data_IF_260040736191
#
_entry.id   IF_260040736191
#
_cell.length_a   1.000
_cell.length_b   1.000
_cell.length_c   1.000
_cell.angle_alpha   90.00
_cell.angle_beta   90.00
_cell.angle_gamma   90.00
#
_symmetry.space_group_name_H-M   'P 1'
#
loop_
_entity.id
_entity.type
_entity.pdbx_description
1 polymer ?
#
# COMPACT_ATOMS: atom_id res chain seq x y z
N UNK A 1 -7.99 1.72 3.05
CA UNK A 1 -8.47 1.12 4.42
C UNK A 1 -8.10 0.89 4.92
N UNK A 2 -7.39 -0.70 4.47
CA UNK A 2 -6.45 -1.61 5.09
C UNK A 2 -5.48 -0.84 6.16
N UNK A 3 -4.83 0.07 5.50
CA UNK A 3 -3.91 0.62 6.35
C UNK A 3 -4.67 1.30 7.06
N UNK A 4 -5.69 2.07 7.96
CA UNK A 4 -6.54 2.46 8.71
C UNK A 4 -6.63 1.46 9.93
N UNK A 5 -7.01 0.35 9.06
CA UNK A 5 -7.88 -0.56 9.91
C UNK A 5 -6.58 -1.39 10.64
N UNK A 6 -5.09 -1.29 9.76
CA UNK A 6 -4.43 -1.42 10.89
C UNK A 6 -3.51 -0.93 11.77
N UNK A 7 -3.76 0.48 11.62
CA UNK A 7 -3.13 1.52 12.75
C UNK A 7 -4.04 1.43 13.70
N UNK A 8 -5.36 1.49 13.45
CA UNK A 8 -6.42 1.19 14.69
C UNK A 8 -6.44 0.36 15.54
N UNK A 9 -5.76 -1.22 14.73
CA UNK A 9 -5.60 -2.11 15.35
C UNK A 9 -4.87 -1.99 16.33
N UNK A 10 -3.68 -1.40 15.81
CA UNK A 10 -1.89 -1.82 16.36
C UNK A 10 -2.16 -0.65 17.85
N UNK A 11 -2.70 0.37 17.62
CA UNK A 11 -3.41 1.00 18.57
C UNK A 11 -3.95 0.50 19.74
N UNK A 12 -4.91 -0.41 18.97
CA UNK A 12 -5.87 -0.94 20.49
C UNK A 12 -5.11 -1.74 20.90
N UNK A 13 -4.25 -2.44 20.86
CA UNK A 13 -3.39 -3.08 20.80
C UNK A 13 -2.18 -2.72 22.06
N UNK A 14 -2.15 -1.45 21.59
CA UNK A 14 -0.62 -0.63 22.48
C UNK A 14 -1.37 0.23 24.23
N UNK A 15 -0.92 -0.63 25.43
CA UNK A 15 -1.67 -0.31 26.32
C UNK A 15 -0.77 1.01 26.36
N UNK A 16 0.29 1.32 26.19
CA UNK A 16 1.44 2.58 26.47
C UNK A 16 0.46 3.88 26.08
N UNK A 17 -0.76 3.90 24.80
CA UNK A 17 -1.22 5.11 23.93
C UNK A 17 -2.82 4.97 24.75
N UNK A 18 -3.25 6.60 24.53
CA UNK A 18 -4.44 6.34 24.69
C UNK A 18 -5.43 6.48 23.74
N UNK A 19 -4.81 6.79 22.60
CA UNK A 19 -5.49 6.95 21.25
C UNK A 19 -5.78 8.51 21.01
N UNK A 20 -5.79 9.66 22.19
CA UNK A 20 -5.30 11.02 21.95
C UNK A 20 -4.22 11.91 21.80
N UNK A 21 -2.92 11.02 22.69
CA UNK A 21 -2.03 11.23 22.98
C UNK A 21 -1.02 11.67 21.41
N UNK A 22 -1.27 10.63 20.36
CA UNK A 22 -0.75 10.54 19.47
C UNK A 22 -1.18 11.91 18.60
N UNK A 23 -2.80 11.71 18.51
CA UNK A 23 -3.07 12.85 17.94
C UNK A 23 -2.78 14.63 18.06
N UNK A 24 -2.56 14.33 19.43
CA UNK A 24 -2.19 15.75 19.54
C UNK A 24 -1.20 16.37 20.03
N UNK A 25 -0.15 15.08 20.19
CA UNK A 25 1.26 14.81 19.51
C UNK A 25 1.88 15.64 18.12
N UNK A 26 0.88 14.95 17.19
CA UNK A 26 0.77 15.18 16.17
C UNK A 26 0.47 16.53 15.13
N UNK A 27 -0.49 17.25 15.88
CA UNK A 27 -1.29 18.35 16.07
C UNK A 27 -0.51 19.41 16.12
N UNK A 28 0.40 19.55 17.65
CA UNK A 28 1.74 19.87 18.15
C UNK A 28 2.56 20.18 17.08
N UNK A 29 3.00 19.52 16.53
CA UNK A 29 4.17 19.50 15.50
C UNK A 29 4.23 21.10 14.51
N UNK A 30 3.48 20.91 14.36
CA UNK A 30 2.76 22.08 12.76
C UNK A 30 1.76 22.44 13.11
N UNK A 31 1.43 24.13 13.13
CA UNK A 31 0.68 24.51 13.34
C UNK A 31 -0.21 24.26 11.95
N UNK A 32 0.39 24.09 11.30
CA UNK A 32 -0.33 24.34 9.77
C UNK A 32 -1.36 22.78 9.58
N UNK A 33 -0.92 21.62 10.43
CA UNK A 33 -2.12 20.92 10.55
C UNK A 33 -3.19 20.81 10.78
N UNK A 34 -3.48 21.64 11.97
CA UNK A 34 -4.77 22.45 12.65
C UNK A 34 -5.52 23.22 11.85
N UNK A 35 -4.96 24.46 11.37
CA UNK A 35 -5.42 24.84 10.12
C UNK A 35 -5.85 23.99 8.92
N UNK A 36 -5.32 23.18 8.46
CA UNK A 36 -5.60 22.25 7.20
C UNK A 36 -6.55 21.43 7.85
N UNK A 37 -7.03 21.02 8.84
CA UNK A 37 -8.41 20.26 9.57
C UNK A 37 -9.54 21.18 9.63
N UNK A 38 -8.86 22.95 9.97
CA UNK A 38 -9.91 23.12 9.91
C UNK A 38 -10.62 24.31 8.79
N UNK A 39 -9.74 24.08 7.85
CA UNK A 39 -10.19 24.46 6.57
C UNK A 39 -11.43 23.81 5.75
N UNK A 40 -11.10 22.46 6.26
CA UNK A 40 -12.12 21.22 5.65
C UNK A 40 -13.57 21.70 6.37
N UNK A 41 -14.18 21.95 7.69
CA UNK A 41 -15.33 22.17 8.09
C UNK A 41 -16.26 22.60 7.03
N UNK A 42 -16.96 21.96 6.76
CA UNK A 42 -18.56 22.09 5.82
C UNK A 42 -17.92 21.78 4.61
N UNK A 43 -16.91 20.62 4.09
CA UNK A 43 -16.65 20.17 2.53
C UNK A 43 -17.21 19.09 2.46
N UNK A 44 -17.88 18.55 4.01
CA UNK A 44 -18.31 16.94 3.37
C UNK A 44 -19.29 16.98 4.98
N UNK A 45 -20.09 15.91 5.17
CA UNK A 45 -20.39 15.13 6.70
C UNK A 45 -19.62 14.73 7.81
N UNK A 46 -18.29 14.45 7.13
CA UNK A 46 -17.68 13.81 7.95
C UNK A 46 -16.97 15.07 8.60
N UNK A 47 -16.81 16.03 8.16
CA UNK A 47 -16.20 17.32 9.00
C UNK A 47 -16.86 17.55 9.86
N UNK A 48 -17.95 17.68 9.86
CA UNK A 48 -19.31 17.79 11.10
C UNK A 48 -18.69 17.43 12.43
N UNK A 49 -17.71 16.18 12.66
CA UNK A 49 -16.99 15.72 13.90
C UNK A 49 -15.79 16.78 14.14
N UNK A 50 -14.95 17.47 13.37
CA UNK A 50 -14.33 18.57 13.18
C UNK A 50 -14.58 20.10 13.98
N UNK A 51 -15.83 20.54 13.69
CA UNK A 51 -16.08 21.74 14.03
C UNK A 51 -16.94 21.18 15.81
N UNK A 52 -17.68 20.25 16.19
CA UNK A 52 -17.75 19.79 17.25
C UNK A 52 -17.02 19.74 18.14
N UNK A 53 -15.21 19.34 17.80
CA UNK A 53 -14.35 18.86 18.46
C UNK A 53 -13.52 20.32 18.54
N UNK A 54 -13.21 21.52 17.81
CA UNK A 54 -12.93 22.73 18.12
C UNK A 54 -13.47 23.32 18.94
N UNK A 55 -14.97 23.24 19.49
CA UNK A 55 -14.92 24.02 20.76
C UNK A 55 -14.68 23.11 22.12
N UNK A 56 -14.04 22.34 21.96
CA UNK A 56 -13.05 21.24 22.87
C UNK A 56 -11.64 21.03 22.69
N UNK A 57 -10.84 21.99 22.72
CA UNK A 57 -9.36 22.56 22.80
C UNK A 57 -8.71 21.16 21.23
N UNK A 58 -9.73 21.19 20.54
CA UNK A 58 -8.97 20.48 19.52
C UNK A 58 -8.55 18.66 20.03
N UNK A 59 -9.15 18.22 20.81
CA UNK A 59 -9.08 16.97 21.34
C UNK A 59 -9.13 16.17 19.96
N UNK A 60 -8.54 15.72 19.73
CA UNK A 60 -9.26 14.29 18.15
C UNK A 60 -8.87 13.14 19.12
N UNK A 61 -9.65 11.88 19.07
CA UNK A 61 -8.84 10.27 18.83
C UNK A 61 -8.70 10.39 17.44
N UNK A 62 -7.70 9.39 17.64
CA UNK A 62 -6.73 8.62 16.63
C UNK A 62 -8.19 8.21 15.72
N UNK A 63 -9.32 7.55 15.84
CA UNK A 63 -10.27 6.34 15.11
C UNK A 63 -11.00 7.62 14.25
N UNK A 64 -10.93 9.51 15.08
CA UNK A 64 -12.06 10.10 14.53
C UNK A 64 -11.18 11.12 13.29
N UNK A 65 -9.86 11.45 13.77
CA UNK A 65 -9.06 12.32 12.76
C UNK A 65 -8.78 11.19 11.51
N UNK A 66 -8.61 9.61 11.72
CA UNK A 66 -8.63 8.94 10.45
C UNK A 66 -9.28 9.03 9.36
N UNK A 67 -10.62 9.89 9.62
CA UNK A 67 -11.72 9.93 8.94
C UNK A 67 -11.86 11.06 8.14
N UNK A 68 -11.13 12.25 8.89
CA UNK A 68 -11.19 13.46 7.99
C UNK A 68 -10.00 13.88 7.15
N UNK A 69 -9.18 12.91 6.91
CA UNK A 69 -7.38 13.67 7.13
C UNK A 69 -7.60 13.12 5.69
N UNK A 70 -6.76 14.20 4.91
CA UNK A 70 -5.72 13.35 3.77
C UNK A 70 -4.84 12.47 3.84
N UNK A 71 -4.83 11.30 2.67
CA UNK A 71 -3.64 10.38 2.68
C UNK A 71 -2.46 10.60 3.09
N UNK A 72 -2.52 11.92 2.28
CA UNK A 72 -0.92 12.70 2.65
C UNK A 72 -0.59 13.00 4.80
N UNK A 73 -1.86 13.62 4.87
CA UNK A 73 -1.77 13.84 6.27
C UNK A 73 -2.05 12.38 6.84
N UNK A 74 -2.76 11.48 6.65
CA UNK A 74 -2.44 9.97 7.37
C UNK A 74 -0.86 9.08 7.21
N UNK A 75 -0.39 9.40 6.16
CA UNK A 75 0.67 9.00 6.10
C UNK A 75 1.78 9.66 7.22
N UNK A 76 2.11 11.03 7.56
CA UNK A 76 2.63 10.97 8.30
C UNK A 76 2.44 11.12 9.70
N UNK A 77 0.84 10.82 9.77
CA UNK A 77 0.54 10.29 11.09
C UNK A 77 1.08 9.31 11.48
N UNK A 78 0.55 8.26 10.55
CA UNK A 78 1.44 6.43 10.49
C UNK A 78 2.22 6.80 10.75
N UNK A 79 3.53 7.33 10.21
CA UNK A 79 4.97 6.96 10.37
C UNK A 79 5.25 7.91 11.73
N UNK A 80 4.09 8.98 12.48
CA UNK A 80 4.76 9.15 13.59
C UNK A 80 4.38 8.23 14.10
N UNK A 81 3.38 7.28 14.34
CA UNK A 81 2.70 6.63 14.95
C UNK A 81 3.90 5.28 15.59
N UNK A 82 4.66 4.81 14.00
CA UNK A 82 5.51 3.72 14.32
C UNK A 82 6.67 4.07 14.34
N UNK A 83 7.13 5.96 14.19
CA UNK A 83 8.88 5.88 15.16
C UNK A 83 8.56 6.17 16.50
N UNK A 84 7.35 6.15 16.99
CA UNK A 84 6.98 5.87 18.67
C UNK A 84 6.79 4.54 19.23
N UNK A 85 5.90 3.86 18.04
CA UNK A 85 6.05 2.15 18.64
C UNK A 85 6.16 1.23 17.32
N UNK A 86 7.62 1.26 17.36
CA UNK A 86 8.21 0.66 16.32
C UNK A 86 7.58 -0.96 15.94
N UNK A 87 7.55 -1.60 15.04
CA UNK A 87 6.73 -2.67 14.51
C UNK A 87 7.15 -3.18 13.41
N UNK A 88 8.20 -4.75 13.70
CA UNK A 88 8.71 -4.88 12.60
C UNK A 88 7.82 -5.79 11.52
N UNK A 89 6.61 -5.76 11.86
CA UNK A 89 5.52 -6.94 10.81
C UNK A 89 4.42 -5.85 10.63
N UNK A 90 4.20 -4.76 10.97
CA UNK A 90 3.11 -3.81 10.95
C UNK A 90 3.46 -2.66 10.04
N UNK A 91 4.76 -1.71 10.13
CA UNK A 91 5.39 -0.81 10.07
C UNK A 91 5.54 -0.95 8.15
N UNK A 92 4.68 -0.10 7.63
CA UNK A 92 4.47 0.15 6.13
C UNK A 92 5.38 1.88 5.80
N UNK A 93 5.73 1.92 6.77
CA UNK A 93 5.96 3.99 6.65
C UNK A 93 7.11 4.01 5.42
N UNK A 94 8.22 3.25 5.17
CA UNK A 94 8.63 4.13 3.96
C UNK A 94 8.21 3.65 2.43
N UNK A 95 7.46 2.88 2.18
CA UNK A 95 6.28 2.84 1.14
C UNK A 95 5.28 3.54 1.19
N UNK A 96 4.45 4.48 1.90
CA UNK A 96 3.37 4.81 1.62
C UNK A 96 3.27 5.91 0.81
N UNK A 97 4.62 6.47 0.59
CA UNK A 97 4.35 7.72 -0.26
C UNK A 97 4.46 6.87 -1.61
N UNK A 98 5.32 5.81 -1.68
CA UNK A 98 4.83 5.35 -3.64
C UNK A 98 4.00 5.10 -3.51
N UNK A 99 3.10 4.44 -2.86
CA UNK A 99 1.40 4.00 -2.54
C UNK A 99 0.89 5.15 -3.09
N UNK A 100 1.43 6.37 -2.47
CA UNK A 100 -0.37 7.70 -2.32
C UNK A 100 0.28 7.88 -3.53
N UNK A 101 1.10 7.97 -4.43
CA UNK A 101 1.69 8.51 -6.11
C UNK A 101 0.47 7.83 -6.72
N UNK A 102 1.20 6.45 -6.72
CA UNK A 102 0.42 5.78 -7.62
C UNK A 102 -1.45 5.98 -7.62
N UNK A 103 -1.62 5.43 -6.45
CA UNK A 103 -2.98 6.39 -6.11
C UNK A 103 -4.16 7.34 -6.75
N UNK A 104 -2.93 8.38 -6.66
CA UNK A 104 -3.17 9.75 -7.04
C UNK A 104 -3.12 9.99 -8.39
N UNK A 105 -2.26 9.19 -8.88
CA UNK A 105 -2.52 8.67 -10.67
C UNK A 105 -3.49 8.23 -11.58
N UNK A 106 -3.45 6.82 -10.50
CA UNK A 106 -5.22 6.49 -11.04
C UNK A 106 -6.35 7.32 -10.78
N UNK A 107 -6.26 8.29 -9.57
CA UNK A 107 -7.35 8.90 -9.26
C UNK A 107 -7.99 10.30 -10.34
N UNK A 108 -6.72 10.48 -10.81
CA UNK A 108 -6.81 11.54 -11.66
C UNK A 108 -6.65 10.90 -13.19
N UNK A 109 -6.63 10.27 -13.45
CA UNK A 109 -6.64 9.14 -14.83
C UNK A 109 -5.68 10.03 -15.32
N UNK A 110 -4.32 9.53 -14.65
CA UNK A 110 -3.02 9.99 -15.63
C UNK A 110 -2.67 9.03 -16.16
N UNK A 111 -2.16 9.22 -17.43
CA UNK A 111 -1.56 8.21 -18.42
C UNK A 111 -0.36 7.88 -17.79
N UNK A 112 0.11 6.55 -16.72
CA UNK A 112 1.22 6.05 -16.11
C UNK A 112 2.44 5.68 -17.37
N UNK A 113 1.72 5.74 -18.59
CA UNK A 113 2.53 5.04 -19.97
C UNK A 113 3.77 6.27 -20.45
N UNK A 114 3.32 7.40 -19.79
CA UNK A 114 4.50 8.73 -20.58
C UNK A 114 5.52 8.64 -19.34
N UNK A 115 5.24 7.92 -18.13
CA UNK A 115 6.59 8.22 -17.34
C UNK A 115 7.35 6.69 -17.27
N UNK A 116 7.23 6.09 -18.18
CA UNK A 116 8.43 4.58 -18.47
C UNK A 116 9.36 5.36 -19.47
N UNK A 117 9.42 6.51 -19.69
CA UNK A 117 10.58 7.01 -20.71
C UNK A 117 11.45 7.76 -19.93
N UNK A 118 12.37 7.28 -19.68
CA UNK A 118 13.96 8.17 -18.97
C UNK A 118 14.20 9.73 -19.99
N UNK A 119 14.47 10.41 -19.44
CA UNK A 119 14.78 11.08 -17.88
C UNK A 119 13.78 10.91 -16.62
N UNK A 120 14.07 10.59 -15.58
CA UNK A 120 13.07 10.78 -14.32
C UNK A 120 13.40 12.14 -13.77
N UNK A 121 11.77 12.52 -13.40
CA UNK A 121 12.30 14.10 -12.63
C UNK A 121 12.66 13.12 -11.01
N UNK A 122 12.30 12.22 -10.64
CA UNK A 122 12.20 11.81 -9.22
C UNK A 122 13.33 10.50 -9.22
N UNK A 123 14.02 10.50 -8.04
CA UNK A 123 15.09 10.11 -7.70
C UNK A 123 14.62 9.03 -6.92
N UNK A 124 14.92 7.41 -6.77
CA UNK A 124 14.17 6.72 -6.39
C UNK A 124 14.94 6.36 -5.26
N UNK A 125 14.79 6.02 -3.64
CA UNK A 125 14.73 5.36 -2.80
C UNK A 125 14.61 3.74 -2.95
N UNK A 126 15.47 2.69 -3.30
CA UNK A 126 15.02 1.51 -3.88
C UNK A 126 15.22 0.84 -2.42
N UNK A 127 14.61 0.11 -2.18
CA UNK A 127 13.75 -0.30 -1.24
C UNK A 127 14.48 -1.84 -0.77
N UNK A 128 15.54 -2.08 0.36
CA UNK A 128 16.60 -3.19 -0.25
C UNK A 128 15.31 -5.05 -0.05
N UNK A 129 13.90 -5.08 1.10
CA UNK A 129 13.33 -5.88 1.38
C UNK A 129 12.93 -6.22 -0.59
N UNK A 130 11.91 -5.01 -1.11
CA UNK A 130 11.82 -5.44 -2.23
C UNK A 130 12.43 -6.12 -3.45
N UNK A 131 14.00 -5.24 -3.58
CA UNK A 131 14.72 -5.94 -4.32
C UNK A 131 15.22 -7.14 -3.92
N UNK A 132 15.36 -7.44 -3.05
CA UNK A 132 15.83 -9.16 -2.23
C UNK A 132 14.42 -10.00 -2.73
N UNK A 133 13.30 -9.53 -2.67
CA UNK A 133 12.07 -10.38 -2.91
C UNK A 133 11.89 -11.06 -4.23
N UNK A 134 11.93 -9.62 -5.32
CA UNK A 134 12.09 -9.70 -6.57
C UNK A 134 13.90 -10.80 -7.61
N UNK A 135 14.49 -10.44 -6.80
CA UNK A 135 15.48 -11.46 -7.07
C UNK A 135 15.80 -12.71 -7.37
N UNK A 136 14.27 -13.39 -6.33
CA UNK A 136 14.13 -14.46 -6.25
C UNK A 136 13.38 -14.79 -7.59
N UNK A 137 13.42 -14.01 -8.70
CA UNK A 137 12.33 -14.54 -9.86
C UNK A 137 13.39 -14.83 -10.79
N UNK A 138 14.17 -16.42 -10.98
CA UNK A 138 15.11 -16.50 -12.24
C UNK A 138 14.96 -16.13 -13.25
N UNK A 139 13.51 -15.41 -13.73
CA UNK A 139 13.39 -14.99 -15.32
C UNK A 139 14.06 -13.88 -15.62
N UNK A 140 14.76 -12.90 -14.30
CA UNK A 140 14.73 -11.71 -14.29
C UNK A 140 15.85 -11.23 -14.43
N UNK A 141 16.81 -10.89 -14.92
CA UNK A 141 18.23 -10.87 -15.04
C UNK A 141 18.55 -9.12 -13.84
N UNK A 142 19.66 -9.27 -13.54
CA UNK A 142 20.17 -8.08 -12.70
C UNK A 142 19.89 -7.14 -13.26
N UNK A 143 20.46 -6.87 -14.32
CA UNK A 143 20.56 -5.60 -15.21
C UNK A 143 19.16 -4.65 -15.50
N UNK A 144 17.92 -5.86 -15.83
CA UNK A 144 16.70 -5.84 -16.08
C UNK A 144 16.12 -5.15 -14.58
N UNK A 145 16.10 -5.93 -13.45
CA UNK A 145 16.05 -5.59 -12.53
C UNK A 145 16.20 -4.13 -12.23
N UNK A 146 17.91 -4.06 -12.17
CA UNK A 146 18.08 -2.42 -11.95
C UNK A 146 17.82 -1.32 -13.03
N UNK A 147 17.38 -1.44 -14.18
CA UNK A 147 16.53 -0.85 -14.92
C UNK A 147 15.49 -0.23 -14.78
N UNK A 148 14.27 -1.32 -14.60
CA UNK A 148 13.33 -1.35 -13.94
C UNK A 148 12.22 -0.45 -12.69
N UNK A 149 13.71 -1.04 -11.65
CA UNK A 149 13.01 -0.80 -11.08
C UNK A 149 13.75 1.04 -10.10
N UNK A 150 14.42 1.44 -11.50
CA UNK A 150 14.96 2.65 -11.35
C UNK A 150 13.57 3.53 -12.35
N UNK A 151 12.65 2.84 -12.59
CA UNK A 151 11.56 3.64 -12.88
C UNK A 151 10.49 3.79 -11.97
N UNK A 152 9.88 5.39 -11.75
CA UNK A 152 9.36 5.27 -10.70
C UNK A 152 7.73 4.98 -10.93
N UNK A 153 7.03 4.48 -12.00
CA UNK A 153 5.80 3.82 -11.70
C UNK A 153 5.53 2.49 -11.70
N UNK A 154 7.25 1.65 -12.44
CA UNK A 154 7.17 0.38 -12.64
C UNK A 154 7.72 0.17 -10.65
N UNK A 155 8.55 1.00 -10.09
CA UNK A 155 8.88 0.90 -8.77
C UNK A 155 7.61 1.29 -7.46
N UNK A 156 6.81 2.15 -8.01
CA UNK A 156 5.64 2.46 -7.19
C UNK A 156 4.42 1.24 -7.26
N UNK A 157 4.04 0.21 -8.68
CA UNK A 157 3.34 -0.26 -8.67
C UNK A 157 3.57 -1.89 -7.72
N UNK A 158 5.46 -2.31 -8.01
CA UNK A 158 6.05 -3.28 -7.42
C UNK A 158 5.39 -3.24 -6.13
N UNK A 159 6.35 -2.06 -5.50
CA UNK A 159 5.96 -1.36 -3.73
C UNK A 159 4.22 -1.92 -3.30
N UNK A 160 3.38 -1.44 -4.24
CA UNK A 160 1.95 -1.61 -4.29
C UNK A 160 1.56 -2.83 -4.24
N UNK A 161 1.62 -3.85 -4.89
CA UNK A 161 1.54 -5.47 -4.78
C UNK A 161 2.20 -5.96 -3.68
N UNK A 162 3.56 -5.62 -3.42
CA UNK A 162 4.34 -5.89 -2.33
C UNK A 162 4.19 -6.03 -0.94
N UNK A 163 3.44 -4.29 -0.51
CA UNK A 163 2.31 -3.92 0.70
C UNK A 163 1.39 -5.24 0.36
N UNK A 164 0.91 -4.96 -0.44
CA UNK A 164 -1.07 -5.36 -0.75
C UNK A 164 -0.61 -7.18 0.09
N UNK A 165 0.17 -8.09 -0.21
CA UNK A 165 0.36 -8.84 -0.03
C UNK A 165 0.61 -8.98 2.09
N UNK A 166 0.95 -8.58 2.00
CA UNK A 166 1.64 -8.04 3.93
C UNK A 166 0.83 -7.99 4.07
N UNK A 167 0.26 -6.82 3.88
CA UNK A 167 -1.14 -6.22 4.82
C UNK A 167 -2.26 -6.82 4.77
N UNK A 168 -2.92 -7.10 3.70
CA UNK A 168 -3.72 -8.32 3.46
C UNK A 168 -3.81 -9.70 4.09
N UNK A 169 -4.55 -10.02 5.97
CA UNK A 169 -4.53 -10.89 6.46
C UNK A 169 -4.76 -11.82 5.89
N UNK A 170 -6.62 -11.95 5.35
CA UNK A 170 -7.40 -12.86 4.89
C UNK A 170 -6.67 -13.30 3.54
N UNK A 171 -6.46 -14.57 3.31
CA UNK A 171 -6.51 -15.34 2.51
C UNK A 171 -7.33 -15.40 1.04
N UNK A 172 -8.36 -15.57 1.44
CA UNK A 172 -9.84 -15.07 0.41
C UNK A 172 -9.36 -14.05 -0.50
N UNK A 173 -9.61 -12.50 0.48
CA UNK A 173 -9.48 -11.65 -0.25
C UNK A 173 -8.03 -11.36 -1.10
N UNK A 174 -6.54 -11.66 0.26
CA UNK A 174 -5.67 -11.69 -1.08
C UNK A 174 -5.24 -12.43 -1.90
N UNK A 175 -6.03 -13.63 -2.29
CA UNK A 175 -5.90 -14.34 -3.44
C UNK A 175 -6.69 -14.23 -4.37
N UNK A 176 -8.01 -13.69 -3.94
CA UNK A 176 -9.03 -12.58 -5.00
C UNK A 176 -8.33 -11.08 -5.99
N UNK A 177 -7.56 -10.85 -4.72
CA UNK A 177 -7.54 -9.53 -5.59
C UNK A 177 -5.75 -9.52 -6.62
N UNK A 178 -4.98 -10.72 -5.90
CA UNK A 178 -3.98 -10.98 -6.66
C UNK A 178 -4.34 -11.92 -7.75
N UNK A 179 -5.47 -12.72 -7.93
CA UNK A 179 -5.99 -13.34 -9.23
C UNK A 179 -6.27 -12.17 -9.98
N UNK A 180 -7.20 -10.99 -9.77
CA UNK A 180 -7.68 -10.25 -10.43
C UNK A 180 -6.62 -9.17 -11.32
N UNK A 181 -5.82 -9.34 -10.44
CA UNK A 181 -4.20 -8.94 -11.19
C UNK A 181 -4.01 -9.77 -11.98
N UNK A 182 -3.47 -10.61 -11.79
CA UNK A 182 -3.31 -11.67 -12.81
C UNK A 182 -4.13 -12.09 -14.36
N UNK A 183 -5.18 -11.81 -14.00
CA UNK A 183 -6.20 -11.49 -15.19
C UNK A 183 -6.41 -10.71 -15.89
N UNK A 184 -5.81 -9.58 -15.29
CA UNK A 184 -5.97 -7.98 -16.07
C UNK A 184 -4.19 -8.13 -16.86
N UNK A 185 -3.22 -8.73 -16.41
CA UNK A 185 -2.22 -8.69 -17.28
C UNK A 185 -1.81 -9.74 -18.05
N UNK A 186 -2.79 -11.03 -17.83
CA UNK A 186 -2.38 -12.16 -18.88
C UNK A 186 -3.40 -12.31 -19.70
N UNK A 187 -4.43 -11.77 -19.33
CA UNK A 187 -5.60 -11.86 -20.60
C UNK A 187 -5.81 -9.96 -21.00
N UNK A 188 -6.45 -9.59 -20.05
CA UNK A 188 -6.99 -8.28 -21.06
C UNK A 188 -6.51 -7.32 -21.36
N UNK A 189 -5.20 -7.46 -20.76
CA UNK A 189 -3.99 -6.14 -21.42
C UNK A 189 -3.45 -6.62 -23.00
N UNK A 190 -3.75 -8.02 -22.98
CA UNK A 190 -3.20 -8.80 -24.36
C UNK A 190 -4.28 -8.47 -25.48
N UNK A 191 -5.69 -8.02 -25.44
CA UNK A 191 -6.45 -8.14 -26.26
C UNK A 191 -6.67 -6.97 -27.31
N UNK A 192 -5.61 -6.52 -27.29
CA UNK A 192 -5.03 -5.50 -27.87
C UNK A 192 -3.32 -5.09 -27.91
N UNK A 193 -2.99 -5.98 -28.05
CA UNK A 193 -0.96 -6.30 -27.77
C UNK A 193 -0.57 -5.40 -28.76
N UNK A 194 -1.34 -5.58 -30.08
CA UNK A 194 -0.73 -5.19 -31.52
C UNK A 194 -0.48 -3.25 -31.21
N UNK A 195 -1.14 -2.55 -30.67
CA UNK A 195 -1.40 -1.43 -30.52
C UNK A 195 0.24 -1.08 -29.70
N UNK A 196 0.93 -1.84 -28.95
CA UNK A 196 1.93 -1.66 -28.07
C UNK A 196 2.91 -2.04 -28.45
N UNK A 197 3.66 -2.93 -29.51
CA UNK A 197 3.89 -4.59 -29.77
C UNK A 197 5.10 -3.42 -30.89
N UNK A 198 4.87 -1.88 -31.06
CA UNK A 198 6.32 -1.58 -31.94
C UNK A 198 6.63 -0.49 -30.56
N UNK A 199 6.22 -0.47 -29.83
CA UNK A 199 7.06 0.27 -28.14
C UNK A 199 7.87 -0.30 -27.66
N UNK A 200 9.56 -0.63 -27.90
CA UNK A 200 9.82 -1.24 -27.14
C UNK A 200 9.89 -0.76 -25.58
N UNK A 201 9.72 0.26 -25.25
CA UNK A 201 9.96 0.77 -23.66
C UNK A 201 8.71 0.12 -23.26
N UNK A 202 7.31 0.31 -24.11
CA UNK A 202 6.19 -0.88 -23.39
C UNK A 202 6.00 -2.07 -23.62
N UNK A 203 6.71 -2.64 -24.46
CA UNK A 203 6.52 -3.94 -24.25
C UNK A 203 7.68 -4.64 -23.36
N UNK A 204 8.90 -4.18 -23.09
CA UNK A 204 10.01 -4.45 -22.02
C UNK A 204 9.22 -4.49 -20.41
N UNK A 205 8.83 -3.22 -20.38
CA UNK A 205 8.31 -2.53 -18.97
C UNK A 205 7.13 -3.89 -18.93
N UNK A 206 5.98 -4.04 -19.66
CA UNK A 206 5.21 -5.01 -19.71
C UNK A 206 5.83 -6.34 -18.72
N UNK A 207 6.77 -7.14 -19.70
CA UNK A 207 7.43 -8.72 -19.46
C UNK A 207 7.42 -8.67 -18.42
N UNK A 208 8.50 -7.51 -17.83
CA UNK A 208 8.98 -7.10 -16.65
C UNK A 208 8.10 -7.45 -15.35
N UNK A 209 6.63 -6.53 -15.64
CA UNK A 209 5.98 -6.40 -14.97
C UNK A 209 4.98 -7.34 -14.60
N UNK A 210 4.76 -8.39 -15.39
CA UNK A 210 3.82 -9.25 -15.63
C UNK A 210 4.87 -10.77 -15.09
N UNK A 211 6.18 -10.74 -14.91
CA UNK A 211 6.77 -11.78 -14.29
C UNK A 211 7.05 -12.01 -13.02
N UNK A 212 6.84 -10.42 -12.29
CA UNK A 212 6.51 -10.32 -11.15
C UNK A 212 5.00 -10.71 -10.42
N UNK A 213 3.82 -10.12 -11.58
CA UNK A 213 2.77 -10.32 -10.93
C UNK A 213 2.56 -11.97 -10.77
N UNK A 214 3.16 -12.63 -12.22
CA UNK A 214 2.95 -14.22 -11.69
C UNK A 214 3.71 -14.91 -10.93
N UNK A 215 4.67 -14.48 -10.54
CA UNK A 215 5.50 -14.93 -9.26
C UNK A 215 4.44 -14.61 -7.74
N UNK A 216 4.26 -13.03 -7.52
CA UNK A 216 3.26 -13.13 -6.84
C UNK A 216 2.21 -13.95 -6.90
N UNK A 217 1.43 -14.15 -7.43
CA UNK A 217 0.48 -14.78 -7.90
C UNK A 217 0.29 -16.45 -7.62
N UNK A 218 1.79 -16.95 -8.11
CA UNK A 218 1.79 -18.39 -7.59
C UNK A 218 2.22 -18.50 -6.23
N UNK A 219 3.00 -17.36 -5.82
CA UNK A 219 3.44 -17.49 -4.15
C UNK A 219 2.34 -17.69 -3.30
N UNK A 220 1.25 -16.89 -3.78
CA UNK A 220 -0.09 -16.30 -2.64
C UNK A 220 -0.98 -17.74 -2.55
N UNK A 221 -0.80 -18.36 -4.02
CA UNK A 221 -1.77 -19.65 -4.06
C UNK A 221 -1.42 -20.76 -3.19
N UNK A 222 0.19 -20.92 -3.33
CA UNK A 222 0.89 -21.68 -2.89
C UNK A 222 0.50 -21.54 -0.55
N UNK A 223 1.05 -20.16 -0.67
CA UNK A 223 0.24 -19.92 0.69
C UNK A 223 -0.89 -20.84 0.87
N UNK A 224 -1.88 -20.05 0.18
CA UNK A 224 -3.44 -20.01 0.78
C UNK A 224 -3.86 -21.98 0.59
N UNK A 225 -2.89 -22.76 -0.50
CA UNK A 225 -3.45 -24.04 -0.45
C UNK A 225 -2.70 -24.72 1.00
N UNK A 226 -1.26 -24.12 1.47
CA UNK A 226 -0.73 -25.03 2.45
C UNK A 226 -1.86 -24.71 4.03
N UNK A 227 -2.40 -22.87 3.98
CA UNK A 227 -3.35 -22.88 5.22
C UNK A 227 -4.45 -23.68 4.83
N UNK A 228 -4.91 -23.86 4.16
CA UNK A 228 -6.16 -24.55 3.83
C UNK A 228 -5.90 -26.56 4.08
N UNK A 229 -5.18 -26.45 3.96
CA UNK A 229 -4.54 -27.99 4.06
C UNK A 229 -4.56 -28.11 5.65
N UNK A 230 -3.69 -27.27 5.79
CA UNK A 230 -3.33 -27.64 7.89
C UNK A 230 -4.52 -27.37 8.60
N UNK A 231 -5.92 -26.01 8.04
CA UNK A 231 -6.87 -26.39 8.69
C UNK A 231 -7.72 -27.34 8.46
N UNK A 232 -8.12 -27.83 7.58
CA UNK A 232 -8.55 -29.58 7.18
C UNK A 232 -7.97 -30.64 8.29
N UNK A 233 -6.99 -30.57 8.52
CA UNK A 233 -6.13 -31.36 9.34
C UNK A 233 -6.43 -31.20 11.15
N UNK A 234 -6.38 -30.14 11.09
CA UNK A 234 -6.60 -29.48 12.72
C UNK A 234 -8.35 -29.85 12.79
N UNK A 235 -9.02 -29.56 12.00
CA UNK A 235 -10.70 -30.34 12.32
C UNK A 235 -11.01 -31.36 12.25
N UNK A 236 -9.88 -32.43 11.32
CA UNK A 236 -10.27 -33.32 11.60
C UNK A 236 -9.47 -34.03 13.10
N UNK A 237 -8.34 -33.51 13.37
CA UNK A 237 -7.85 -34.04 14.78
C UNK A 237 -9.00 -33.35 16.01
N UNK A 238 -9.77 -32.41 15.89
CA UNK A 238 -10.58 -31.98 17.01
C UNK A 238 -12.03 -32.46 16.82
N UNK A 239 -12.62 -33.54 16.02
CA UNK A 239 -13.65 -34.77 15.35
C UNK A 239 -13.08 -35.68 16.01
N UNK A 240 -12.54 -36.00 16.45
CA UNK A 240 -11.23 -37.32 17.00
C UNK A 240 -11.04 -37.64 18.54
N UNK A 241 -11.41 -36.12 19.17
CA UNK A 241 -11.38 -35.70 20.19
C UNK A 241 -12.82 -35.25 20.78
#
# INVERSE_FOLDING_TARGET
HALKTQLLYDLSANDAEDGYSIVRKYLSADYMRVKSLHDKIGKSAATDLIQKRQNNDDCYALWEIVEVISFGEFIELYQLYYSLYPSKNNDFSSYLWSIKFLRNAAAHNNCLLNSLKAPYSISIHKTKDILFEISKIKTISQKSREKWMANPVIHDFVILVYVYLRLIKSHGIKQSGIDNLHWLFNERMLKHKEYFQKNNTITESYNFVVKIVNYFCNKCRKETLIFFYQSHIINQMNKKT
#
